data_IF_925220233356
#
_entry.id   IF_925220233356
#
_cell.length_a   1.000
_cell.length_b   1.000
_cell.length_c   1.000
_cell.angle_alpha   90.00
_cell.angle_beta   90.00
_cell.angle_gamma   90.00
#
_symmetry.space_group_name_H-M   'P 1'
#
loop_
_entity.id
_entity.type
_entity.pdbx_description
1 polymer ?
#
# COMPACT_ATOMS: atom_id res chain seq x y z
N UNK A 1 11.89 4.60 21.49
CA UNK A 1 12.19 4.30 20.08
C UNK A 1 12.64 5.49 19.63
N UNK A 2 13.59 5.42 18.30
CA UNK A 2 13.59 6.53 17.21
C UNK A 2 12.28 5.30 16.39
N UNK A 3 11.33 6.80 15.59
CA UNK A 3 10.12 6.00 14.81
C UNK A 3 11.03 5.89 13.36
N UNK A 4 10.41 4.46 12.72
CA UNK A 4 11.21 4.30 11.62
C UNK A 4 10.78 5.49 10.41
N UNK A 5 11.71 5.55 9.66
CA UNK A 5 11.80 6.48 8.59
C UNK A 5 11.36 6.06 7.23
N UNK A 6 10.89 6.51 6.42
CA UNK A 6 10.07 6.71 5.43
C UNK A 6 10.79 7.47 3.90
N UNK A 7 11.58 6.71 3.09
CA UNK A 7 11.75 7.75 2.62
C UNK A 7 10.77 7.65 0.90
N UNK A 8 10.02 8.39 0.74
CA UNK A 8 9.14 8.84 -0.42
C UNK A 8 9.89 9.64 -1.22
N UNK A 9 10.39 9.25 -2.63
CA UNK A 9 10.99 9.89 -3.60
C UNK A 9 10.05 10.89 -4.57
N UNK A 10 8.83 10.85 -4.39
CA UNK A 10 7.85 11.95 -5.72
C UNK A 10 6.74 12.18 -4.78
N UNK A 11 6.18 13.20 -5.28
CA UNK A 11 4.94 13.46 -4.84
C UNK A 11 3.75 12.71 -5.42
N UNK A 12 3.79 12.06 -6.22
CA UNK A 12 3.11 11.04 -6.41
C UNK A 12 2.51 9.82 -5.98
N UNK A 13 4.21 9.46 -5.38
CA UNK A 13 3.96 8.38 -4.29
C UNK A 13 2.97 8.61 -3.25
N UNK A 14 3.96 9.84 -2.54
CA UNK A 14 2.65 10.23 -1.64
C UNK A 14 1.32 10.14 -1.46
N UNK A 15 1.02 10.82 -2.46
CA UNK A 15 -0.93 11.13 -2.91
C UNK A 15 -1.24 9.66 -2.74
N UNK A 16 -0.40 8.70 -3.79
CA UNK A 16 -1.01 7.14 -4.53
C UNK A 16 -0.90 6.06 -2.68
N UNK A 17 -0.12 7.12 -1.71
CA UNK A 17 -0.45 6.04 -0.45
C UNK A 17 -1.44 6.58 0.13
N UNK A 18 -1.33 7.75 0.57
CA UNK A 18 -2.74 8.24 0.90
C UNK A 18 -4.08 7.81 0.51
N UNK A 19 -4.25 7.53 -0.75
CA UNK A 19 -5.08 7.21 -1.41
C UNK A 19 -5.51 5.86 -0.95
N UNK A 20 -4.34 5.15 -0.69
CA UNK A 20 -4.40 3.17 -0.33
C UNK A 20 -4.91 3.52 1.28
N UNK A 21 -3.96 4.70 1.91
CA UNK A 21 -4.50 4.92 3.72
C UNK A 21 -5.95 4.40 3.98
N UNK A 22 -6.49 5.46 2.61
CA UNK A 22 -7.95 6.03 2.83
C UNK A 22 -8.90 4.87 2.69
N UNK A 23 -8.38 4.06 1.36
CA UNK A 23 -9.40 2.88 1.06
C UNK A 23 -8.94 2.07 2.42
N UNK A 24 -8.19 1.72 3.01
CA UNK A 24 -8.05 0.70 3.83
C UNK A 24 -8.31 1.14 5.63
N UNK A 25 -8.60 2.50 5.88
CA UNK A 25 -9.41 2.54 6.98
C UNK A 25 -10.94 1.78 7.00
N UNK A 26 -11.48 1.33 5.68
CA UNK A 26 -12.37 0.81 6.06
C UNK A 26 -12.35 -0.76 5.86
N UNK A 27 -11.44 -1.13 5.94
CA UNK A 27 -11.07 -2.68 6.19
C UNK A 27 -10.68 -3.05 7.53
N UNK A 28 -10.35 -4.20 7.36
CA UNK A 28 -10.53 -4.89 9.13
C UNK A 28 -9.15 -4.81 9.76
N UNK A 29 -8.77 -4.38 10.74
CA UNK A 29 -7.82 -4.10 11.43
C UNK A 29 -6.73 -5.05 12.04
N UNK A 30 -6.17 -5.64 11.03
CA UNK A 30 -5.64 -6.85 11.50
C UNK A 30 -4.58 -6.86 11.47
N UNK A 31 -3.52 -7.27 12.59
CA UNK A 31 -2.12 -7.32 13.36
C UNK A 31 -1.47 -8.50 13.07
N UNK A 32 -0.50 -8.00 12.45
CA UNK A 32 0.85 -9.10 12.11
C UNK A 32 2.12 -9.13 13.49
N UNK A 33 2.57 -10.02 13.45
CA UNK A 33 3.54 -10.33 14.03
C UNK A 33 4.80 -10.25 13.26
N UNK A 34 5.27 -8.86 13.57
CA UNK A 34 6.65 -8.77 13.05
C UNK A 34 7.82 -8.12 13.58
N UNK A 35 8.96 -9.10 14.18
CA UNK A 35 9.92 -8.52 14.69
C UNK A 35 9.77 -8.54 16.31
N UNK A 36 8.99 -9.37 16.33
CA UNK A 36 8.34 -9.64 18.25
C UNK A 36 7.28 -8.60 18.70
N UNK A 37 7.17 -7.51 17.87
CA UNK A 37 5.70 -6.51 18.05
C UNK A 37 5.05 -6.74 17.18
N UNK A 38 3.56 -6.58 17.68
CA UNK A 38 2.10 -6.56 16.75
C UNK A 38 2.37 -5.41 15.58
N UNK A 39 2.67 -5.59 14.08
CA UNK A 39 2.28 -4.04 13.82
C UNK A 39 1.17 -4.13 12.41
N UNK A 40 0.43 -2.64 12.30
CA UNK A 40 -1.09 -3.30 12.26
C UNK A 40 -0.90 -3.42 10.41
N UNK A 41 -1.60 -3.89 9.61
CA UNK A 41 -2.00 -4.25 8.16
C UNK A 41 -3.97 -4.35 8.40
N UNK A 42 -3.72 -3.85 6.87
CA UNK A 42 -4.81 -3.64 6.35
C UNK A 42 -4.39 -3.96 4.98
N UNK A 43 -5.55 -5.13 4.39
CA UNK A 43 -5.64 -5.29 2.83
C UNK A 43 -6.73 -4.50 1.89
N UNK A 44 -6.31 -4.59 1.09
CA UNK A 44 -7.28 -3.68 -0.21
C UNK A 44 -7.38 -4.54 -1.30
N UNK A 45 -8.64 -5.54 -1.21
CA UNK A 45 -8.95 -6.43 -2.48
C UNK A 45 -9.28 -4.98 -3.17
N UNK A 46 -8.77 -4.70 -4.59
CA UNK A 46 -9.52 -3.84 -5.35
C UNK A 46 -9.70 -3.72 -7.20
N UNK A 47 -10.33 -3.40 -7.77
CA UNK A 47 -9.73 -3.28 -9.20
C UNK A 47 -8.92 -2.56 -9.05
N UNK A 48 -8.13 -2.72 -9.90
CA UNK A 48 -6.59 -1.16 -10.96
C UNK A 48 -7.24 -0.07 -10.72
N UNK A 49 -8.72 -0.29 -11.58
CA UNK A 49 -9.48 0.95 -12.04
C UNK A 49 -10.37 1.61 -10.79
N UNK A 50 -10.65 1.09 -9.71
CA UNK A 50 -11.53 1.24 -8.24
C UNK A 50 -10.12 2.03 -7.66
N UNK A 51 -8.96 1.70 -7.50
CA UNK A 51 -7.91 2.39 -6.97
C UNK A 51 -7.61 3.51 -8.14
N UNK A 52 -7.74 3.97 -9.26
CA UNK A 52 -7.32 4.67 -10.00
C UNK A 52 -8.49 5.74 -9.82
N UNK A 53 -9.97 5.70 -9.42
CA UNK A 53 -10.67 6.34 -9.34
C UNK A 53 -10.74 7.28 -8.03
N UNK A 54 -10.22 6.18 -7.17
CA UNK A 54 -10.22 6.96 -5.64
C UNK A 54 -9.11 7.74 -5.69
N UNK A 55 -7.99 7.87 -6.86
CA UNK A 55 -6.69 8.79 -6.64
C UNK A 55 -6.93 9.73 -7.89
N UNK A 56 -7.60 9.73 -9.09
CA UNK A 56 -7.65 10.32 -9.73
C UNK A 56 -9.33 10.52 -10.02
N UNK A 57 -9.84 11.65 -10.38
CA UNK A 57 -11.31 11.69 -10.67
C UNK A 57 -11.88 11.57 -12.27
N UNK A 58 -12.12 10.71 -12.81
CA UNK A 58 -11.96 10.23 -13.90
C UNK A 58 -12.13 9.02 -14.23
N UNK A 59 -12.23 8.61 -15.86
CA UNK A 59 -12.41 7.69 -16.42
C UNK A 59 -10.66 7.46 -16.69
N UNK A 60 -10.48 6.23 -16.19
CA UNK A 60 -8.58 5.78 -16.37
C UNK A 60 -8.80 5.08 -18.12
N UNK A 61 -7.51 5.48 -18.84
CA UNK A 61 -7.57 5.37 -20.23
C UNK A 61 -6.49 4.21 -20.26
N UNK A 62 -6.02 2.86 -20.57
CA UNK A 62 -5.52 1.98 -20.55
C UNK A 62 -3.61 2.33 -19.90
N UNK A 63 -2.87 3.26 -21.04
CA UNK A 63 -2.20 3.76 -20.25
C UNK A 63 -2.02 4.21 -18.95
N UNK A 64 -3.00 4.88 -18.61
CA UNK A 64 -3.48 5.21 -16.74
C UNK A 64 -3.03 4.10 -16.34
N UNK A 65 -4.00 3.19 -16.25
CA UNK A 65 -3.95 1.42 -15.40
C UNK A 65 -2.75 1.28 -15.58
N UNK A 66 -2.25 1.42 -16.90
CA UNK A 66 -0.94 0.81 -16.47
C UNK A 66 0.33 1.74 -15.69
N UNK A 67 0.26 2.80 -16.04
CA UNK A 67 1.22 3.55 -15.08
C UNK A 67 0.51 3.92 -13.59
N UNK A 68 -0.44 3.40 -13.24
CA UNK A 68 -1.21 2.96 -11.46
C UNK A 68 -0.64 1.90 -11.23
N UNK A 69 -0.24 0.46 -11.87
CA UNK A 69 0.54 -0.44 -12.07
C UNK A 69 1.88 0.24 -11.36
N UNK A 70 2.53 0.08 -12.57
CA UNK A 70 4.11 1.09 -12.30
C UNK A 70 4.31 1.33 -11.06
N UNK A 71 3.20 2.47 -10.62
CA UNK A 71 3.26 3.18 -9.17
C UNK A 71 3.19 2.41 -8.12
N UNK A 72 2.20 1.28 -8.70
CA UNK A 72 2.10 0.52 -7.17
C UNK A 72 3.39 -0.41 -7.14
N UNK A 73 3.43 -0.82 -8.01
CA UNK A 73 4.87 -1.81 -8.12
C UNK A 73 6.23 -1.01 -7.47
N UNK A 74 6.32 0.15 -8.11
CA UNK A 74 7.45 0.75 -7.80
C UNK A 74 7.18 1.40 -5.74
N UNK A 75 5.90 1.35 -5.26
CA UNK A 75 6.01 1.92 -4.00
C UNK A 75 5.94 0.73 -3.20
N UNK A 76 5.73 -0.56 -3.71
CA UNK A 76 5.92 -1.96 -2.89
C UNK A 76 7.35 -2.24 -3.14
N UNK A 77 8.32 -2.07 -3.76
CA UNK A 77 9.62 -1.92 -3.34
C UNK A 77 10.22 -1.11 -2.56
N UNK A 78 9.25 -0.18 -1.85
CA UNK A 78 9.79 0.62 -1.07
C UNK A 78 9.73 -0.30 0.73
N UNK A 79 11.07 0.06 1.11
CA UNK A 79 10.80 -0.76 2.56
C UNK A 79 11.30 0.25 4.05
N UNK A 80 10.81 -0.55 4.72
CA UNK A 80 10.86 0.53 6.46
C UNK A 80 12.41 -0.03 6.65
N UNK A 81 12.48 0.94 7.16
CA UNK A 81 14.26 0.57 7.76
C UNK A 81 13.73 0.73 9.01
N UNK A 82 13.25 -0.06 10.10
CA UNK A 82 13.64 0.31 11.29
C UNK A 82 15.14 -0.20 11.89
N UNK A 83 15.11 0.66 13.26
CA UNK A 83 16.71 0.78 13.62
C UNK A 83 17.67 -0.74 13.40
N UNK A 84 18.83 -0.52 13.37
CA UNK A 84 20.10 -1.40 13.06
C UNK A 84 19.60 -3.13 13.93
N UNK A 85 19.01 -3.08 14.42
CA UNK A 85 17.86 -4.43 15.43
C UNK A 85 17.12 -5.14 14.55
N UNK A 86 16.67 -4.56 13.16
CA UNK A 86 15.63 -5.12 12.92
C UNK A 86 15.52 -5.39 11.37
N UNK A 87 14.97 -6.58 10.80
CA UNK A 87 14.86 -6.60 9.52
C UNK A 87 13.76 -5.90 9.02
N UNK A 88 14.31 -5.49 7.47
CA UNK A 88 13.76 -4.46 6.97
C UNK A 88 12.05 -5.16 6.02
N UNK A 89 11.16 -4.24 6.39
CA UNK A 89 9.88 -4.68 6.00
C UNK A 89 9.36 -4.50 4.90
N UNK A 90 8.88 -5.20 3.76
CA UNK A 90 7.74 -4.36 2.84
C UNK A 90 6.94 -3.62 3.17
N UNK A 91 6.99 -2.32 3.03
CA UNK A 91 5.82 -1.30 3.35
C UNK A 91 4.30 -1.85 2.63
N UNK A 92 4.31 -2.46 1.24
CA UNK A 92 3.29 -2.48 0.35
C UNK A 92 3.75 -3.68 -0.18
N UNK A 93 2.84 -4.94 0.02
CA UNK A 93 2.71 -6.12 -1.11
C UNK A 93 1.65 -6.38 -2.05
N UNK A 94 2.28 -6.46 -3.12
CA UNK A 94 1.03 -6.23 -4.04
C UNK A 94 0.74 -7.66 -4.53
N UNK A 95 -0.01 -8.22 -4.90
CA UNK A 95 -0.33 -9.86 -5.16
C UNK A 95 -1.27 -8.69 -6.60
N UNK A 96 -1.48 -10.06 -7.75
CA UNK A 96 -2.57 -9.97 -8.32
C UNK A 96 -3.31 -11.09 -8.43
N UNK A 97 -5.00 -10.44 -8.04
CA UNK A 97 -5.50 -11.86 -7.90
C UNK A 97 -6.30 -12.38 -9.50
N UNK A 98 -6.58 -13.59 -9.54
CA UNK A 98 -7.01 -13.93 -10.71
C UNK A 98 -8.37 -15.02 -10.62
N UNK A 99 -9.28 -14.89 -11.14
CA UNK A 99 -10.48 -16.04 -11.42
C UNK A 99 -9.92 -17.38 -11.80
N UNK A 100 -8.88 -17.79 -12.38
CA UNK A 100 -8.55 -19.05 -12.96
C UNK A 100 -7.42 -19.48 -12.02
N UNK A 101 -6.99 -21.09 -12.08
CA UNK A 101 -6.03 -21.36 -11.75
C UNK A 101 -4.54 -21.31 -13.07
N UNK A 102 -5.02 -21.10 -14.01
CA UNK A 102 -4.08 -20.98 -14.96
C UNK A 102 -3.80 -19.61 -14.85
N UNK A 103 -4.55 -19.04 -13.99
CA UNK A 103 -3.80 -17.41 -14.12
C UNK A 103 -3.82 -16.43 -15.88
N UNK A 104 -4.64 -16.69 -16.11
CA UNK A 104 -5.04 -15.98 -17.53
C UNK A 104 -6.17 -14.58 -17.39
N UNK A 105 -7.09 -14.64 -16.50
CA UNK A 105 -7.92 -13.94 -16.32
C UNK A 105 -7.87 -12.77 -14.69
N UNK A 106 -7.26 -11.82 -14.88
CA UNK A 106 -7.46 -11.39 -13.31
C UNK A 106 -8.17 -10.41 -12.43
N UNK A 107 -8.60 -10.52 -11.77
CA UNK A 107 -10.11 -10.29 -11.17
C UNK A 107 -9.53 -8.82 -10.62
N UNK A 108 -8.50 -8.37 -9.89
CA UNK A 108 -7.98 -7.56 -9.41
C UNK A 108 -6.70 -7.74 -8.75
N UNK A 109 -6.63 -6.44 -8.03
CA UNK A 109 -5.36 -6.74 -7.03
C UNK A 109 -5.56 -6.72 -5.98
N UNK A 110 -4.41 -7.73 -4.77
CA UNK A 110 -4.52 -7.38 -3.54
C UNK A 110 -3.26 -6.74 -2.98
N UNK A 111 -3.76 -5.43 -2.41
CA UNK A 111 -2.44 -4.80 -1.68
C UNK A 111 -2.50 -4.58 -0.16
N UNK A 112 -1.50 -5.37 0.38
CA UNK A 112 -1.33 -5.30 1.89
C UNK A 112 -0.52 -3.94 2.35
N UNK A 113 -1.14 -3.45 3.27
CA UNK A 113 -0.18 -2.17 3.92
C UNK A 113 0.20 -2.35 4.97
N UNK A 114 1.38 -2.15 4.98
CA UNK A 114 2.22 -2.95 6.63
C UNK A 114 2.64 -1.88 7.43
N UNK A 115 2.57 -1.91 8.63
CA UNK A 115 3.18 -0.65 9.64
C UNK A 115 2.99 0.60 9.41
N UNK A 116 1.90 1.26 8.61
CA UNK A 116 1.78 2.42 8.19
C UNK A 116 0.85 3.44 9.12
N UNK A 117 -0.21 2.79 9.93
CA UNK A 117 -0.91 3.28 10.83
C UNK A 117 0.27 3.84 11.85
N UNK A 118 1.30 3.39 12.23
CA UNK A 118 2.75 3.79 13.17
C UNK A 118 3.39 4.65 12.56
N UNK A 119 3.43 4.59 11.73
CA UNK A 119 4.35 5.64 10.80
C UNK A 119 3.58 6.99 10.56
N UNK A 120 2.38 7.18 10.26
CA UNK A 120 1.65 8.18 9.81
C UNK A 120 0.23 8.33 10.81
N UNK A 121 0.83 7.90 11.58
CA UNK A 121 -0.32 8.66 13.43
C UNK A 121 0.25 10.18 13.49
N UNK A 122 1.44 10.94 13.27
CA UNK A 122 1.42 12.20 13.11
C UNK A 122 1.29 12.93 11.90
N UNK A 123 1.51 12.27 10.98
CA UNK A 123 0.86 13.24 9.80
C UNK A 123 -0.57 13.42 9.68
N UNK A 124 -1.60 12.66 9.84
CA UNK A 124 -3.00 12.62 9.87
C UNK A 124 -3.73 12.35 10.78
N UNK A 125 -3.14 12.81 12.01
CA UNK A 125 -3.53 13.10 13.32
C UNK A 125 -4.04 14.83 13.35
N UNK A 126 -5.26 14.98 12.88
CA UNK A 126 -5.23 16.40 12.97
C UNK A 126 -4.97 17.39 13.68
N UNK A 127 -4.36 18.23 13.23
CA UNK A 127 -4.28 19.92 13.66
C UNK A 127 -4.94 20.88 12.56
#
# INVERSE_FOLDING_TARGET
MKKPTLSLESYEEKELLKVLLRLSASQTDQRIVAMGSPIPMSIINSSVSDIFFAWKEGQPSLRDLQNLMCALENLSERMIDFGPDYEAVPLLKLSKLYLDKDFTRQAGIEVQLSGYTWLLESEYSDS
#
